data_IF_490777393026
#
_entry.id   IF_490777393026
#
_cell.length_a   1.000
_cell.length_b   1.000
_cell.length_c   1.000
_cell.angle_alpha   90.00
_cell.angle_beta   90.00
_cell.angle_gamma   90.00
#
_symmetry.space_group_name_H-M   'P 1'
#
loop_
_entity.id
_entity.type
_entity.pdbx_description
1 polymer ?
#
# COMPACT_ATOMS: atom_id res chain seq x y z
N UNK A 1 -6.17 10.56 7.29
CA UNK A 1 -5.66 9.07 7.54
C UNK A 1 -4.35 9.07 8.17
N UNK A 2 -4.57 8.04 8.86
CA UNK A 2 -3.03 7.46 9.96
C UNK A 2 -2.14 6.81 9.07
N UNK A 3 -0.65 6.94 8.79
CA UNK A 3 0.52 6.67 8.77
C UNK A 3 0.44 6.02 7.05
N UNK A 4 0.11 7.44 6.48
CA UNK A 4 -0.30 6.99 4.91
C UNK A 4 0.96 6.86 4.28
N UNK A 5 2.07 7.72 4.68
CA UNK A 5 3.32 6.91 4.02
C UNK A 5 4.62 5.88 4.75
N UNK A 6 3.44 5.08 5.48
CA UNK A 6 4.03 3.88 6.26
C UNK A 6 5.29 4.58 7.46
N UNK A 7 5.48 5.74 7.58
CA UNK A 7 6.33 5.90 8.73
C UNK A 7 6.58 5.67 9.71
N UNK A 8 5.35 4.91 10.67
CA UNK A 8 5.46 3.70 11.44
C UNK A 8 4.94 2.34 11.73
N UNK A 9 5.86 1.72 11.88
CA UNK A 9 7.10 1.77 12.74
C UNK A 9 7.94 2.03 12.63
N UNK A 10 9.56 3.05 12.94
CA UNK A 10 10.89 2.62 12.65
C UNK A 10 11.73 2.00 12.36
N UNK A 11 11.81 1.22 10.96
CA UNK A 11 12.08 -0.28 10.62
C UNK A 11 13.41 -0.18 11.05
N UNK A 12 14.63 0.66 10.38
CA UNK A 12 15.74 0.80 9.33
C UNK A 12 16.83 0.05 10.60
N UNK A 13 16.54 -0.26 11.98
CA UNK A 13 17.46 -0.50 12.77
C UNK A 13 17.05 -2.30 13.20
N UNK A 14 15.99 -2.51 12.79
CA UNK A 14 16.23 -3.85 12.60
C UNK A 14 16.68 -4.81 11.87
N UNK A 15 16.42 -5.87 11.89
CA UNK A 15 17.34 -7.02 11.22
C UNK A 15 16.69 -6.82 9.50
N UNK A 16 17.55 -6.31 8.69
CA UNK A 16 17.38 -6.91 6.95
C UNK A 16 16.25 -4.73 7.22
N UNK A 17 16.22 -4.10 8.18
CA UNK A 17 15.68 -3.03 7.34
C UNK A 17 14.11 -3.06 7.45
N UNK A 18 13.87 -4.53 7.84
CA UNK A 18 11.95 -4.53 7.53
C UNK A 18 11.38 -5.04 8.64
N UNK A 19 10.16 -5.41 9.02
CA UNK A 19 8.96 -5.94 10.09
C UNK A 19 7.97 -6.42 8.79
N UNK A 20 7.62 -7.30 9.25
CA UNK A 20 5.81 -7.90 8.82
C UNK A 20 5.01 -8.04 9.80
N UNK A 21 3.96 -7.92 9.80
CA UNK A 21 3.08 -7.42 10.53
C UNK A 21 3.19 -6.52 11.58
N UNK A 22 3.88 -5.40 11.73
CA UNK A 22 4.02 -4.72 12.71
C UNK A 22 2.37 -4.09 13.04
N UNK A 23 2.76 -3.96 14.20
CA UNK A 23 1.42 -2.99 15.09
C UNK A 23 1.66 -1.40 15.21
N UNK A 24 0.24 -0.86 14.09
CA UNK A 24 0.69 0.27 14.33
C UNK A 24 -1.34 0.98 14.00
N UNK A 25 -1.25 2.02 15.08
CA UNK A 25 -2.49 2.40 15.27
C UNK A 25 -3.16 3.12 13.70
N UNK A 26 -3.98 2.54 13.33
CA UNK A 26 -5.56 2.65 12.49
C UNK A 26 -4.80 1.97 10.99
N UNK A 27 -4.07 0.83 11.25
CA UNK A 27 -3.08 0.61 10.21
C UNK A 27 -3.18 -1.34 10.02
N UNK A 28 -3.90 -2.01 9.38
CA UNK A 28 -3.61 -3.17 9.65
C UNK A 28 -2.83 -3.91 9.01
N UNK A 29 -1.93 -4.89 8.66
CA UNK A 29 -1.25 -5.51 8.13
C UNK A 29 -1.41 -7.14 7.91
N UNK A 30 -2.11 -7.76 7.01
CA UNK A 30 -2.56 -9.06 6.96
C UNK A 30 -1.71 -9.97 5.81
N UNK A 31 -1.55 -11.14 6.24
CA UNK A 31 -0.39 -12.19 5.56
C UNK A 31 1.06 -11.85 5.50
N UNK A 32 1.56 -12.03 4.30
CA UNK A 32 3.14 -11.18 4.20
C UNK A 32 3.59 -9.40 3.88
N UNK A 33 2.66 -8.92 4.35
CA UNK A 33 2.87 -7.24 4.28
C UNK A 33 3.45 -6.94 5.38
N UNK A 34 4.17 -5.39 5.46
CA UNK A 34 5.21 -4.94 6.41
C UNK A 34 5.80 -3.84 5.78
N UNK A 35 6.52 -3.27 6.57
CA UNK A 35 7.01 -1.99 6.48
C UNK A 35 8.65 -1.93 6.04
N UNK A 36 9.14 -1.76 5.06
CA UNK A 36 10.75 -1.53 4.52
C UNK A 36 11.23 -0.72 5.11
N UNK A 37 12.44 -0.07 5.40
CA UNK A 37 13.38 1.03 4.96
C UNK A 37 13.98 1.18 3.91
N UNK A 38 14.32 2.54 3.44
CA UNK A 38 15.32 2.83 2.56
C UNK A 38 16.39 1.98 2.77
N UNK A 39 17.01 1.04 2.19
CA UNK A 39 18.70 0.46 1.57
C UNK A 39 18.33 -0.84 3.02
N UNK A 40 16.93 -1.38 2.87
CA UNK A 40 16.68 -2.50 3.21
C UNK A 40 16.83 -3.77 2.41
N UNK A 41 16.52 -5.12 3.04
CA UNK A 41 16.88 -6.30 2.42
C UNK A 41 16.06 -6.10 1.04
N UNK A 42 14.67 -5.61 1.11
CA UNK A 42 13.77 -5.36 0.05
C UNK A 42 14.34 -4.79 -1.21
N UNK A 43 15.55 -3.66 -1.03
CA UNK A 43 16.36 -3.19 -2.17
C UNK A 43 14.97 -2.36 -2.97
N UNK A 44 14.30 -2.17 -2.17
CA UNK A 44 12.99 -0.98 -2.95
C UNK A 44 13.82 0.22 -3.57
N UNK A 45 13.37 0.97 -3.94
CA UNK A 45 14.49 2.54 -4.75
C UNK A 45 13.77 3.32 -3.43
N UNK A 46 14.55 4.31 -3.11
CA UNK A 46 13.77 5.32 -1.83
C UNK A 46 12.75 5.95 -2.09
N UNK A 47 12.10 5.60 -0.20
CA UNK A 47 10.88 6.10 -0.37
C UNK A 47 10.39 7.18 -0.93
N UNK A 48 9.14 7.61 -1.40
CA UNK A 48 8.74 8.99 -2.34
C UNK A 48 8.69 9.91 -0.97
N UNK A 49 8.21 9.72 0.26
CA UNK A 49 7.95 10.37 1.51
C UNK A 49 8.74 9.87 2.67
N UNK A 50 9.20 10.66 3.25
CA UNK A 50 10.15 9.99 4.42
C UNK A 50 11.20 8.80 4.25
N UNK A 51 11.20 7.78 5.19
CA UNK A 51 12.65 6.97 4.75
C UNK A 51 12.03 5.24 4.74
N UNK A 52 10.93 5.29 4.49
CA UNK A 52 10.76 3.51 4.36
C UNK A 52 9.18 3.92 3.89
N UNK A 53 8.66 2.34 3.10
CA UNK A 53 7.76 1.86 2.68
C UNK A 53 7.06 1.01 3.39
N UNK A 54 5.60 0.73 2.62
CA UNK A 54 4.64 -0.21 2.77
C UNK A 54 4.93 -1.13 1.86
N UNK A 55 4.83 -2.60 2.31
CA UNK A 55 5.06 -3.62 1.61
C UNK A 55 4.20 -4.66 1.25
N UNK A 56 3.49 -5.23 0.10
CA UNK A 56 2.45 -6.46 0.19
C UNK A 56 3.91 -7.67 -0.56
N UNK A 57 4.23 -8.79 -0.07
CA UNK A 57 4.49 -10.01 -0.49
C UNK A 57 3.38 -10.79 -0.41
N UNK A 58 3.28 -11.42 -1.89
CA UNK A 58 2.48 -12.71 -2.56
C UNK A 58 2.89 -13.64 -2.78
N UNK A 59 2.32 -14.78 -2.10
CA UNK A 59 2.82 -16.23 -2.80
C UNK A 59 1.59 -17.12 -3.71
N UNK A 60 2.03 -18.16 -3.90
CA UNK A 60 0.97 -19.32 -4.45
C UNK A 60 0.41 -19.64 -3.45
N UNK A 61 0.56 -19.29 -2.11
CA UNK A 61 -0.37 -19.56 -1.21
C UNK A 61 -0.84 -18.82 -0.10
N UNK A 62 -0.69 -17.84 -0.60
CA UNK A 62 -1.04 -16.40 0.61
C UNK A 62 -0.63 -15.56 0.26
N UNK A 63 -2.30 -14.37 0.39
CA UNK A 63 -1.98 -12.96 -0.35
C UNK A 63 -1.65 -11.87 0.88
N UNK A 64 -0.90 -11.57 0.63
CA UNK A 64 -0.64 -9.75 1.40
C UNK A 64 -1.86 -9.18 1.55
N UNK A 65 -2.15 -8.05 2.70
CA UNK A 65 -3.32 -7.24 2.56
C UNK A 65 -2.55 -6.12 3.30
N UNK A 66 -3.27 -5.17 3.18
CA UNK A 66 -2.63 -3.72 3.97
C UNK A 66 -4.07 -2.90 4.29
N UNK A 67 -4.61 -2.61 5.22
CA UNK A 67 -5.77 -2.02 5.82
C UNK A 67 -5.55 -0.85 6.60
N UNK A 68 -5.86 0.39 5.77
CA UNK A 68 -5.96 1.69 6.70
C UNK A 68 -6.98 2.43 6.78
N UNK A 69 -7.23 3.21 8.08
CA UNK A 69 -8.56 3.76 8.58
C UNK A 69 -8.70 4.72 8.05
N UNK A 70 -9.67 5.21 7.51
CA UNK A 70 -10.16 6.44 6.41
C UNK A 70 -11.46 7.25 7.25
N UNK A 71 -10.95 8.75 7.65
CA UNK A 71 -11.91 9.60 7.93
C UNK A 71 -11.88 10.85 7.48
N UNK A 72 -12.96 11.55 7.45
CA UNK A 72 -13.15 13.08 6.86
C UNK A 72 -13.75 12.99 5.70
N UNK A 73 -14.18 11.94 5.22
CA UNK A 73 -14.80 11.91 3.87
C UNK A 73 -16.12 12.57 3.82
N UNK A 74 -16.72 13.39 2.44
CA UNK A 74 -18.15 13.81 2.91
C UNK A 74 -18.70 12.94 1.93
N UNK A 75 -19.75 12.12 3.01
CA UNK A 75 -20.76 11.43 2.26
C UNK A 75 -21.31 12.27 0.89
N UNK A 76 -21.58 11.19 -0.44
CA UNK A 76 -21.80 11.81 -1.32
C UNK A 76 -21.14 12.71 -2.49
N UNK A 77 -19.65 12.97 -1.38
CA UNK A 77 -19.03 13.80 -2.64
C UNK A 77 -18.03 13.01 -3.37
N UNK A 78 -17.15 13.21 -4.28
CA UNK A 78 -16.58 11.85 -5.04
C UNK A 78 -15.38 12.50 -4.91
N UNK A 79 -14.74 10.92 -4.72
CA UNK A 79 -13.12 11.44 -4.67
C UNK A 79 -12.37 10.22 -5.33
N UNK A 80 -10.56 10.39 -5.51
CA UNK A 80 -10.33 9.34 -5.85
C UNK A 80 -8.77 9.08 -4.83
N UNK A 81 -8.06 7.69 -4.79
CA UNK A 81 -6.87 7.38 -4.12
C UNK A 81 -6.08 7.40 -4.93
N UNK A 82 -4.78 8.48 -4.82
CA UNK A 82 -3.36 8.43 -5.33
C UNK A 82 -2.61 7.72 -4.48
N UNK A 83 -2.23 7.47 -4.94
CA UNK A 83 -0.89 6.44 -4.46
C UNK A 83 0.89 6.37 -5.78
N UNK A 84 2.13 5.92 -4.60
CA UNK A 84 2.86 5.77 -5.41
C UNK A 84 3.13 3.95 -5.41
N UNK A 85 3.43 3.30 -6.29
CA UNK A 85 4.13 2.17 -6.19
C UNK A 85 5.07 2.01 -6.94
N UNK A 86 5.94 0.73 -6.67
CA UNK A 86 7.01 0.32 -7.23
C UNK A 86 7.37 -1.51 -7.14
N UNK A 87 7.86 -1.95 -8.28
CA UNK A 87 8.08 -3.37 -7.86
C UNK A 87 9.46 -3.68 -7.31
N UNK A 88 9.35 -5.06 -6.86
CA UNK A 88 11.42 -5.40 -6.24
C UNK A 88 12.21 -5.30 -7.02
N UNK A 89 13.35 -5.04 -7.11
CA UNK A 89 14.11 -5.19 -8.23
C UNK A 89 14.74 -6.85 -8.67
N UNK A 90 14.74 -7.47 -9.07
CA UNK A 90 15.02 -8.59 -9.73
C UNK A 90 14.14 -10.03 -9.17
N UNK A 91 12.79 -9.33 -8.69
CA UNK A 91 11.45 -10.23 -8.22
C UNK A 91 10.14 -9.85 -9.60
N UNK A 92 9.53 -10.73 -9.57
CA UNK A 92 8.38 -10.63 -10.10
C UNK A 92 7.06 -9.76 -9.72
N UNK A 93 6.38 -8.63 -10.23
CA UNK A 93 5.57 -7.38 -9.42
C UNK A 93 4.43 -8.36 -9.08
N UNK A 94 3.59 -7.64 -7.76
CA UNK A 94 2.42 -8.75 -7.46
C UNK A 94 1.58 -7.07 -8.22
N UNK A 95 0.75 -8.15 -8.82
CA UNK A 95 -0.66 -6.99 -8.93
C UNK A 95 -1.82 -6.75 -7.44
N UNK A 96 -2.02 -5.59 -7.74
CA UNK A 96 -2.90 -5.26 -5.91
C UNK A 96 -4.66 -5.17 -6.60
N UNK A 97 -5.05 -5.30 -6.09
CA UNK A 97 -6.78 -5.04 -6.18
C UNK A 97 -6.54 -3.82 -4.63
N UNK A 98 -7.34 -2.45 -5.10
CA UNK A 98 -7.85 -1.42 -4.36
C UNK A 98 -9.18 -1.21 -3.74
N UNK A 99 -9.39 -0.99 -3.23
CA UNK A 99 -10.90 -0.80 -2.56
C UNK A 99 -10.92 0.34 -1.54
N UNK A 100 -11.67 1.51 -1.65
CA UNK A 100 -11.81 2.34 -0.55
C UNK A 100 -13.80 2.28 0.07
N UNK A 101 -13.96 2.49 0.88
CA UNK A 101 -15.17 2.49 1.41
C UNK A 101 -15.99 1.37 1.09
N UNK A 102 -15.85 0.17 1.16
CA UNK A 102 -16.65 -1.02 0.39
C UNK A 102 -16.85 -0.36 -1.49
N UNK A 103 -16.28 0.16 -1.73
CA UNK A 103 -16.10 0.75 -3.46
C UNK A 103 -14.73 0.11 -4.14
N UNK A 104 -15.24 -0.69 -4.76
CA UNK A 104 -14.01 -1.53 -5.86
C UNK A 104 -13.41 -0.34 -7.03
N UNK A 105 -12.03 0.29 -6.33
CA UNK A 105 -11.33 1.58 -7.22
C UNK A 105 -10.25 0.84 -8.69
N UNK A 106 -10.13 -0.74 -8.09
CA UNK A 106 -9.30 -0.57 -9.40
C UNK A 106 -8.35 -2.31 -9.03
N UNK A 107 -8.10 -2.44 -9.94
CA UNK A 107 -6.35 -3.53 -10.17
C UNK A 107 -5.33 -2.93 -10.77
N UNK A 108 -3.94 -3.03 -10.11
CA UNK A 108 -3.00 -1.83 -10.54
C UNK A 108 -1.30 -3.20 -10.59
N UNK A 109 -0.40 -2.66 -11.45
CA UNK A 109 0.85 -3.65 -11.18
C UNK A 109 1.94 -2.58 -11.92
N UNK A 110 2.69 -2.74 -10.83
CA UNK A 110 4.05 -1.82 -11.08
C UNK A 110 4.62 -2.50 -12.16
N UNK A 111 5.07 -1.47 -12.99
CA UNK A 111 5.91 -1.40 -14.62
C UNK A 111 7.17 -1.21 -14.51
N UNK A 112 7.63 -0.50 -13.35
CA UNK A 112 8.98 -0.53 -13.23
C UNK A 112 9.32 -0.61 -11.70
N UNK A 113 10.98 -1.04 -11.23
CA UNK A 113 11.49 -0.52 -9.78
C UNK A 113 11.40 0.79 -9.24
N UNK A 114 10.96 1.82 -10.62
CA UNK A 114 11.20 3.09 -9.66
C UNK A 114 9.54 3.58 -9.26
N UNK A 115 9.25 4.20 -8.18
CA UNK A 115 8.22 4.55 -7.68
C UNK A 115 7.12 5.45 -8.84
N UNK A 116 6.25 4.62 -9.80
CA UNK A 116 5.39 5.20 -10.18
C UNK A 116 3.78 5.57 -9.88
N UNK A 117 3.24 6.65 -10.24
CA UNK A 117 2.12 7.37 -9.78
C UNK A 117 1.08 6.96 -9.91
N UNK A 118 0.04 6.47 -9.10
CA UNK A 118 -1.60 5.65 -8.83
C UNK A 118 -2.70 6.84 -9.09
N UNK A 119 -3.32 6.57 -9.76
CA UNK A 119 -4.84 7.36 -10.05
C UNK A 119 -5.82 6.24 -10.21
N UNK A 120 -6.21 5.87 -9.28
CA UNK A 120 -7.56 4.90 -8.85
C UNK A 120 -8.80 5.32 -10.12
N UNK A 121 -9.68 4.67 -10.43
CA UNK A 121 -11.43 5.10 -9.90
C UNK A 121 -11.87 5.94 -8.98
N UNK A 122 -12.64 7.00 -9.62
CA UNK A 122 -13.28 7.51 -8.49
C UNK A 122 -14.34 6.94 -8.02
N UNK A 123 -14.59 7.16 -6.86
CA UNK A 123 -15.93 6.56 -5.66
C UNK A 123 -16.58 7.83 -5.11
N UNK A 124 -17.43 7.18 -4.56
CA UNK A 124 -18.45 8.25 -3.81
C UNK A 124 -19.11 7.17 -2.38
N UNK A 125 -18.49 7.81 -1.14
CA UNK A 125 -18.63 7.53 -0.24
C UNK A 125 -20.08 7.29 0.36
N UNK A 126 -20.59 6.56 1.59
CA UNK A 126 -21.57 6.72 1.88
C UNK A 126 -21.75 7.01 3.14
N UNK A 127 -20.43 6.74 3.60
CA UNK A 127 -20.05 7.11 5.07
C UNK A 127 -18.63 8.02 5.51
N UNK A 128 -18.90 9.16 6.20
CA UNK A 128 -17.22 9.42 6.81
C UNK A 128 -16.25 9.21 6.41
N UNK A 129 -16.47 7.49 7.11
CA UNK A 129 -15.46 6.68 8.08
C UNK A 129 -15.45 5.82 7.28
N UNK A 130 -14.40 5.08 6.99
CA UNK A 130 -14.08 3.09 6.59
C UNK A 130 -12.91 2.92 6.25
N UNK A 131 -12.29 2.11 5.34
CA UNK A 131 -10.81 1.75 5.45
C UNK A 131 -10.44 2.08 4.08
N UNK A 132 -9.22 2.12 3.56
CA UNK A 132 -8.72 1.72 2.23
C UNK A 132 -8.49 0.31 2.53
N UNK A 133 -8.31 -0.67 1.64
CA UNK A 133 -7.85 -1.78 1.38
C UNK A 133 -7.04 -2.35 0.03
N UNK A 134 -5.89 -3.13 0.79
CA UNK A 134 -4.68 -2.95 -0.75
C UNK A 134 -4.50 -4.63 -0.65
N UNK A 135 -4.68 -5.34 -1.60
CA UNK A 135 -4.70 -6.78 -1.37
C UNK A 135 -3.83 -7.30 -2.36
N UNK A 136 -2.66 -7.99 -2.19
CA UNK A 136 -2.20 -8.55 -3.36
C UNK A 136 -2.69 -9.76 -4.21
N UNK A 137 -2.36 -10.31 -5.42
CA UNK A 137 -3.23 -10.89 -5.85
C UNK A 137 -3.53 -12.79 -5.66
N UNK A 138 -2.25 -13.05 -5.32
CA UNK A 138 -1.56 -14.24 -4.84
C UNK A 138 -1.83 -15.21 -6.28
N UNK A 139 -0.69 -14.84 -7.21
CA UNK A 139 -0.14 -15.66 -7.94
C UNK A 139 0.88 -16.65 -7.94
N UNK A 140 1.40 -17.10 -9.13
CA UNK A 140 2.55 -18.14 -8.82
C UNK A 140 3.69 -17.56 -8.53
N UNK A 141 4.62 -18.03 -7.62
CA UNK A 141 5.84 -17.11 -7.29
C UNK A 141 6.09 -16.56 -5.85
N UNK A 142 6.95 -15.47 -5.37
CA UNK A 142 7.04 -14.14 -4.87
C UNK A 142 6.97 -13.05 -5.49
N UNK A 143 6.08 -12.64 -5.38
CA UNK A 143 5.30 -11.58 -5.83
C UNK A 143 5.73 -10.38 -4.76
N UNK A 144 5.91 -9.05 -5.61
CA UNK A 144 6.03 -8.05 -4.19
C UNK A 144 5.80 -6.69 -5.18
N UNK A 145 4.98 -5.82 -4.27
CA UNK A 145 5.24 -4.48 -4.55
C UNK A 145 5.37 -3.58 -3.46
N UNK A 146 5.64 -2.69 -3.48
CA UNK A 146 6.35 -1.28 -2.63
C UNK A 146 5.16 -0.45 -2.77
N UNK A 147 4.64 0.26 -1.68
CA UNK A 147 3.54 1.39 -1.75
C UNK A 147 3.80 2.43 -0.99
N UNK A 148 3.61 3.73 -0.95
CA UNK A 148 3.55 4.92 -0.08
C UNK A 148 3.08 6.00 -0.99
N UNK A 149 3.04 7.10 -0.27
CA UNK A 149 2.45 8.70 -0.37
C UNK A 149 1.12 8.57 -0.78
N UNK A 150 0.14 7.83 0.37
CA UNK A 150 -1.07 7.26 -0.15
C UNK A 150 -1.98 9.07 0.00
N UNK A 151 -2.92 9.26 -0.51
CA UNK A 151 -3.76 10.40 -0.49
C UNK A 151 -5.41 9.90 -0.92
N UNK A 152 -6.19 10.39 -0.37
CA UNK A 152 -7.29 10.73 -0.89
C UNK A 152 -7.92 11.89 -0.97
N UNK A 153 -8.27 12.31 -2.70
CA UNK A 153 -8.15 13.94 -2.81
C UNK A 153 -9.73 14.18 -3.47
N UNK A 154 -10.50 15.11 -3.45
CA UNK A 154 -11.54 15.50 -3.98
C UNK A 154 -11.77 14.93 -5.76
N UNK A 155 -12.12 14.04 -6.38
CA UNK A 155 -12.04 13.37 -8.11
C UNK A 155 -12.63 15.08 -8.57
N UNK A 156 -11.78 15.46 -9.98
CA UNK A 156 -12.23 16.10 -10.77
C UNK A 156 -13.48 15.94 -11.28
#
# INVERSE_FOLDING_TARGET
>A
MVNWSFEQPAVAGLPGGFQYNPSVAGTYFGGNSGVAANGSAWFFATATDGSQVGFLQSTTSAKATITLNVSNLTPGARYVVKFRMAQRPNWNPDTIFVAAINNALGTFTPSSTSFQSVTTAAFTPTTSVGTLYIEGTASAGDLTVAIDSISIVPAP
#
